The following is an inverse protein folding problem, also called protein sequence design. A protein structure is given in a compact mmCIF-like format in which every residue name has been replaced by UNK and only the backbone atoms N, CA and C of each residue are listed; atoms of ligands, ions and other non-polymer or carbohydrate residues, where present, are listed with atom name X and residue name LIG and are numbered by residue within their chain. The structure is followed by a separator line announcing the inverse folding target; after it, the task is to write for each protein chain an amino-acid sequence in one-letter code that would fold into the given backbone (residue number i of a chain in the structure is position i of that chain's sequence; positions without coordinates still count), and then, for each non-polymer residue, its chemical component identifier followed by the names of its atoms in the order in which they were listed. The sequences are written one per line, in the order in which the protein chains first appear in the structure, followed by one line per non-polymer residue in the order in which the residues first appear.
data_IF_256871727444
#
_entry.id   IF_256871727444
#
_cell.length_a   1.000
_cell.length_b   1.000
_cell.length_c   1.000
_cell.angle_alpha   90.00
_cell.angle_beta   90.00
_cell.angle_gamma   90.00
#
_symmetry.space_group_name_H-M   'P 1'
#
loop_
_entity.id
_entity.type
_entity.pdbx_description
1 polymer ?
#
# COMPACT_ATOMS: atom_id res chain seq x y z
N UNK A 1 24.60 -14.49 20.50
CA UNK A 1 23.53 -13.96 20.33
C UNK A 1 23.32 -12.84 19.75
N UNK A 2 24.12 -12.28 18.41
CA UNK A 2 23.91 -11.58 17.66
C UNK A 2 22.89 -11.89 16.60
N UNK A 3 22.75 -13.15 15.89
CA UNK A 3 22.21 -13.77 14.79
C UNK A 3 20.49 -13.07 14.68
N UNK A 4 19.80 -12.99 15.47
CA UNK A 4 18.74 -12.83 15.71
C UNK A 4 18.40 -11.72 15.80
N UNK A 5 19.73 -10.74 15.83
CA UNK A 5 18.71 -9.05 15.69
C UNK A 5 19.10 -8.67 14.19
N UNK A 6 20.07 -9.47 13.51
CA UNK A 6 20.47 -8.76 11.92
C UNK A 6 19.54 -9.94 10.71
N UNK A 7 19.27 -11.02 11.74
CA UNK A 7 18.03 -11.67 10.75
C UNK A 7 16.42 -11.11 10.77
N UNK A 8 16.02 -10.09 12.17
CA UNK A 8 15.01 -9.48 12.09
C UNK A 8 15.18 -8.60 11.21
N UNK A 9 16.19 -7.53 10.92
CA UNK A 9 16.35 -6.96 10.00
C UNK A 9 16.10 -7.01 8.51
N UNK A 10 17.23 -8.28 8.37
CA UNK A 10 17.20 -8.74 6.93
C UNK A 10 15.92 -9.14 6.24
N UNK A 11 15.16 -9.84 6.92
CA UNK A 11 13.74 -10.02 6.49
C UNK A 11 12.69 -8.94 5.90
N UNK A 12 12.82 -7.47 6.95
CA UNK A 12 12.08 -6.45 6.55
C UNK A 12 12.93 -5.69 5.45
N UNK A 13 14.05 -5.71 5.06
CA UNK A 13 14.49 -5.36 4.29
C UNK A 13 14.46 -5.85 2.83
N UNK A 14 14.26 -6.98 2.73
CA UNK A 14 13.97 -8.25 1.49
C UNK A 14 12.36 -8.01 1.38
N UNK A 15 11.52 -7.94 2.60
CA UNK A 15 10.23 -8.00 2.53
C UNK A 15 9.62 -6.57 1.86
N UNK A 16 10.30 -5.06 2.22
CA UNK A 16 10.01 -4.11 1.55
C UNK A 16 10.88 -3.99 0.32
N UNK A 17 11.77 -4.34 -0.21
CA UNK A 17 12.27 -4.42 -1.69
C UNK A 17 11.47 -4.96 -2.44
N UNK A 18 11.04 -6.39 -2.23
CA UNK A 18 9.77 -6.99 -2.60
C UNK A 18 8.98 -6.35 -3.11
N UNK A 19 8.05 -5.47 -2.37
CA UNK A 19 6.68 -4.72 -2.53
C UNK A 19 7.53 -3.74 -3.54
N UNK A 20 8.08 -3.08 -3.50
CA UNK A 20 8.55 -1.86 -4.07
C UNK A 20 9.16 -2.11 -5.35
N UNK A 21 9.44 -3.26 -5.63
CA UNK A 21 9.73 -4.04 -6.80
C UNK A 21 8.42 -4.57 -7.50
N UNK A 22 7.77 -5.34 -6.76
CA UNK A 22 5.93 -5.51 -7.30
C UNK A 22 5.68 -4.28 -7.71
N UNK A 23 5.27 -2.92 -6.92
CA UNK A 23 5.48 -1.89 -7.33
C UNK A 23 5.31 -1.57 -8.84
N UNK A 24 7.18 -1.45 -8.88
CA UNK A 24 7.56 -1.06 -9.85
C UNK A 24 6.84 -1.88 -11.16
N UNK A 25 6.97 -3.08 -11.11
CA UNK A 25 6.32 -4.07 -12.04
C UNK A 25 4.85 -3.91 -12.38
N UNK A 26 3.89 -3.66 -11.60
CA UNK A 26 2.73 -3.34 -12.14
C UNK A 26 2.63 -1.72 -12.71
N UNK A 27 3.03 -1.09 -12.34
CA UNK A 27 3.19 0.70 -12.88
C UNK A 27 3.81 0.31 -14.08
N UNK A 28 4.55 -0.51 -14.42
CA UNK A 28 5.05 -0.69 -16.31
C UNK A 28 4.20 -0.78 -16.85
N UNK A 29 2.80 -2.21 -16.34
CA UNK A 29 2.40 -2.63 -17.50
C UNK A 29 0.47 -2.11 -17.14
N UNK A 30 -0.32 -2.05 -16.00
CA UNK A 30 -1.49 -2.22 -15.45
C UNK A 30 -1.76 -0.40 -15.92
N UNK A 31 -1.55 0.52 -15.50
CA UNK A 31 -2.57 1.98 -15.71
C UNK A 31 -2.40 2.30 -17.07
N UNK A 32 -1.33 1.35 -18.00
CA UNK A 32 -1.22 2.41 -19.08
C UNK A 32 -1.79 0.97 -20.58
N UNK A 33 -1.20 -0.04 -19.97
CA UNK A 33 -1.23 -0.99 -21.55
C UNK A 33 -2.49 -2.10 -21.62
N UNK A 34 -3.25 -1.85 -20.02
CA UNK A 34 -4.45 -2.97 -20.27
C UNK A 34 -5.28 -2.98 -20.88
N UNK A 35 -5.77 -1.59 -21.02
CA UNK A 35 -6.68 -1.73 -22.65
C UNK A 35 -5.91 -1.68 -24.12
N UNK A 36 -4.85 -1.52 -23.98
CA UNK A 36 -4.42 -2.16 -25.42
C UNK A 36 -3.99 -3.28 -26.03
N UNK A 37 -4.25 -4.76 -24.68
CA UNK A 37 -3.56 -5.76 -24.94
C UNK A 37 -5.16 -5.84 -25.93
N UNK A 38 -6.16 -5.56 -26.08
CA UNK A 38 -7.47 -6.32 -26.97
C UNK A 38 -7.00 -6.08 -29.01
N UNK A 39 -5.79 -4.89 -28.48
CA UNK A 39 -5.20 -4.69 -30.21
C UNK A 39 -3.52 -5.59 -30.63
N UNK A 40 -3.27 -6.94 -29.41
CA UNK A 40 -2.17 -7.00 -29.90
C UNK A 40 -2.44 -8.27 -30.58
N UNK A 41 -1.62 -7.92 -31.66
CA UNK A 41 -1.32 -8.96 -32.50
C UNK A 41 -1.26 -10.34 -32.80
N UNK A 42 -0.11 -10.12 -31.76
CA UNK A 42 1.04 -11.31 -30.85
C UNK A 42 1.73 -11.56 -29.69
N UNK A 43 1.65 -12.66 -28.94
CA UNK A 43 2.20 -12.66 -27.49
C UNK A 43 0.59 -11.84 -26.23
N UNK A 44 -0.24 -12.54 -26.78
CA UNK A 44 -1.43 -12.05 -25.83
C UNK A 44 -1.30 -13.13 -24.97
N UNK A 45 -0.61 -14.39 -24.52
CA UNK A 45 -0.63 -15.76 -23.97
C UNK A 45 0.54 -15.09 -22.74
N UNK A 46 1.39 -14.47 -23.22
CA UNK A 46 2.39 -14.05 -21.74
C UNK A 46 1.79 -12.71 -21.24
N UNK A 47 1.13 -11.98 -22.11
CA UNK A 47 0.68 -10.67 -21.28
C UNK A 47 -0.44 -10.76 -20.70
N UNK A 48 -1.08 -12.02 -20.76
CA UNK A 48 -2.50 -12.25 -19.78
C UNK A 48 -1.60 -12.84 -18.99
N UNK A 49 -1.36 -14.00 -18.65
CA UNK A 49 0.23 -14.76 -17.36
C UNK A 49 0.25 -13.33 -16.83
N UNK A 50 0.64 -12.33 -17.38
CA UNK A 50 1.62 -10.90 -16.40
C UNK A 50 0.47 -10.28 -15.95
N UNK A 51 -0.52 -10.06 -16.42
CA UNK A 51 -1.69 -9.63 -15.83
C UNK A 51 -2.36 -10.28 -14.73
N UNK A 52 -2.66 -11.27 -15.15
CA UNK A 52 -3.12 -12.56 -13.28
C UNK A 52 -2.01 -12.83 -12.68
N UNK A 53 -0.76 -12.96 -13.16
CA UNK A 53 0.52 -12.62 -12.10
C UNK A 53 0.40 -11.27 -10.93
N UNK A 54 0.11 -10.23 -11.89
CA UNK A 54 -0.48 -9.02 -11.23
C UNK A 54 -1.52 -8.52 -10.53
N UNK A 55 -2.31 -9.36 -10.52
CA UNK A 55 -3.52 -9.25 -9.87
C UNK A 55 -3.52 -10.00 -8.72
N UNK A 56 -2.97 -11.41 -8.79
CA UNK A 56 -2.44 -12.32 -7.71
C UNK A 56 -2.24 -11.43 -6.80
N UNK A 57 -0.87 -10.72 -6.68
CA UNK A 57 -0.28 -10.42 -6.20
C UNK A 57 -0.71 -8.54 -5.84
N UNK A 58 -1.54 -8.15 -6.60
CA UNK A 58 -2.28 -6.99 -6.24
C UNK A 58 -2.45 -6.84 -4.24
N UNK A 59 -3.36 -8.22 -3.47
CA UNK A 59 -3.21 -8.05 -2.58
C UNK A 59 -2.03 -7.88 -1.49
N UNK A 60 -0.73 -8.52 -1.95
CA UNK A 60 0.32 -8.28 -1.32
C UNK A 60 1.28 -7.43 -1.47
N UNK A 61 0.92 -6.27 -2.11
CA UNK A 61 1.86 -5.21 -2.50
C UNK A 61 1.38 -4.55 -1.52
N UNK A 62 0.35 -3.73 -1.71
CA UNK A 62 -0.22 -2.88 -0.75
C UNK A 62 -0.35 -2.39 0.67
N UNK A 63 -0.75 -3.66 0.63
CA UNK A 63 -1.21 -4.10 2.36
C UNK A 63 0.06 -4.61 3.14
N UNK A 64 1.20 -5.17 2.48
CA UNK A 64 2.41 -5.40 3.25
C UNK A 64 3.15 -4.54 3.10
N UNK A 65 3.14 -3.79 1.86
CA UNK A 65 4.23 -2.38 2.31
C UNK A 65 4.05 -1.67 3.39
N UNK A 66 2.19 -1.12 3.69
CA UNK A 66 1.94 -0.68 4.78
C UNK A 66 2.08 -1.11 5.67
N UNK A 67 1.86 -2.38 6.26
CA UNK A 67 2.29 -3.37 7.38
C UNK A 67 3.61 -2.82 7.89
N UNK A 68 4.63 -3.07 6.77
CA UNK A 68 6.16 -3.09 7.02
C UNK A 68 6.11 -1.62 7.27
N UNK A 69 5.97 -0.36 6.94
CA UNK A 69 5.73 1.17 6.99
C UNK A 69 5.15 1.35 8.66
N UNK A 70 4.38 0.91 8.89
CA UNK A 70 3.81 0.79 10.28
C UNK A 70 4.31 0.53 11.51
N UNK A 71 5.21 -1.41 11.10
CA UNK A 71 6.31 -1.82 12.05
C UNK A 71 7.46 -0.79 12.15
N UNK A 72 7.93 -0.55 10.90
CA UNK A 72 9.12 0.74 11.07
C UNK A 72 9.10 2.23 11.48
N UNK A 73 7.38 1.99 12.31
CA UNK A 73 7.18 3.31 12.50
C UNK A 73 6.31 3.14 14.02
N UNK A 74 6.72 2.08 14.56
CA UNK A 74 6.21 1.69 16.02
C UNK A 74 6.80 2.67 16.80
N UNK A 75 8.50 2.67 16.98
CA UNK A 75 9.30 3.39 17.52
C UNK A 75 9.17 4.70 17.96
N UNK A 76 9.51 5.45 16.07
CA UNK A 76 8.37 6.25 16.28
C UNK A 76 6.99 7.09 17.27
N UNK A 77 6.14 6.74 17.17
CA UNK A 77 4.86 6.67 17.84
C UNK A 77 4.75 6.68 19.11
N UNK A 78 5.48 5.45 19.35
CA UNK A 78 5.49 5.18 20.78
C UNK A 78 6.69 5.74 21.43
N UNK A 79 7.78 6.09 21.01
CA UNK A 79 8.54 6.49 22.18
C UNK A 79 9.12 8.24 21.97
N UNK A 80 8.65 8.67 20.94
CA UNK A 80 9.63 9.71 19.81
C UNK A 80 8.41 10.72 20.17
N UNK A 81 9.35 11.90 20.87
CA UNK A 81 8.68 13.42 20.83
C UNK A 81 8.30 13.80 19.62
N UNK A 82 7.17 14.53 19.51
CA UNK A 82 6.21 15.29 18.23
C UNK A 82 7.56 16.03 17.45
N UNK A 83 8.54 17.07 17.85
CA UNK A 83 9.26 17.66 17.08
C UNK A 83 10.09 17.03 16.87
N UNK A 84 10.90 16.03 17.16
CA UNK A 84 11.66 14.97 16.85
C UNK A 84 11.29 14.32 15.10
N UNK A 85 9.66 14.05 15.20
CA UNK A 85 8.93 13.02 14.45
C UNK A 85 8.45 14.09 12.98
N UNK A 86 8.32 14.92 13.51
CA UNK A 86 7.33 16.26 12.61
C UNK A 86 8.73 16.87 11.48
N UNK A 87 10.57 17.26 12.24
CA UNK A 87 11.03 17.79 11.44
C UNK A 87 11.68 16.97 10.37
N UNK A 88 11.69 15.65 11.06
CA UNK A 88 12.97 14.69 9.85
C UNK A 88 11.78 13.51 8.84
N UNK A 89 10.83 13.10 9.23
CA UNK A 89 10.24 12.05 9.02
C UNK A 89 9.33 12.68 8.27
N UNK A 90 7.84 13.40 8.31
CA UNK A 90 7.01 13.59 8.34
C UNK A 90 7.08 14.64 7.22
N UNK A 91 7.92 16.10 7.20
CA UNK A 91 8.19 16.66 6.31
C UNK A 91 8.91 16.06 5.54
N UNK A 92 9.49 15.04 5.41
CA UNK A 92 10.52 14.35 4.13
C UNK A 92 9.65 13.63 3.76
N UNK A 93 8.57 13.06 4.00
CA UNK A 93 7.50 12.26 3.26
C UNK A 93 6.50 13.24 2.39
N UNK A 94 5.91 14.53 2.92
CA UNK A 94 5.14 15.25 2.39
C UNK A 94 5.90 16.46 1.38
N UNK A 95 7.06 16.90 1.64
CA UNK A 95 8.27 17.58 1.21
C UNK A 95 8.72 16.39 -0.59
N UNK A 96 8.52 15.45 -0.40
CA UNK A 96 8.93 14.38 -1.20
C UNK A 96 7.50 14.33 -2.50
N UNK A 97 6.01 14.36 -1.80
CA UNK A 97 5.32 13.92 -2.06
C UNK A 97 4.87 15.12 -3.45
N UNK A 98 5.10 16.65 -2.56
CA UNK A 98 4.32 17.77 -3.20
C UNK A 98 5.79 17.69 -4.55
N UNK A 99 6.96 17.82 -3.92
CA UNK A 99 8.35 17.94 -4.90
C UNK A 99 7.80 17.17 -6.07
N UNK A 100 7.52 15.97 -5.91
CA UNK A 100 7.58 14.83 -7.30
C UNK A 100 6.42 14.82 -7.50
N UNK A 101 4.99 15.56 -6.75
CA UNK A 101 4.26 15.77 -7.84
C UNK A 101 4.07 17.10 -8.70
N UNK A 102 4.81 17.86 -8.21
CA UNK A 102 4.94 19.08 -9.08
C UNK A 102 5.72 19.04 -10.24
N UNK A 103 6.99 17.94 -9.67
CA UNK A 103 7.79 18.02 -11.24
C UNK A 103 6.86 16.97 -12.24
N UNK A 104 6.28 15.85 -11.78
CA UNK A 104 5.36 15.31 -12.88
C UNK A 104 4.44 16.44 -13.40
N UNK A 105 3.73 16.83 -13.17
CA UNK A 105 2.41 18.02 -13.19
C UNK A 105 3.34 18.59 -14.25
N UNK A 106 4.55 19.60 -13.67
CA UNK A 106 5.13 20.72 -14.46
C UNK A 106 5.45 19.54 -15.81
N UNK A 107 6.71 18.70 -16.03
CA UNK A 107 6.56 17.86 -17.10
C UNK A 107 5.44 17.35 -17.84
N UNK A 108 4.54 16.94 -17.08
CA UNK A 108 3.17 16.83 -18.24
C UNK A 108 2.84 18.22 -18.83
N UNK A 109 2.46 18.58 -18.32
CA UNK A 109 1.63 20.26 -19.11
C UNK A 109 2.66 20.57 -20.12
N UNK A 110 4.38 20.75 -19.31
CA UNK A 110 5.36 21.69 -20.44
C UNK A 110 5.50 20.86 -21.82
N UNK A 111 5.52 19.48 -21.97
CA UNK A 111 6.00 18.31 -22.81
C UNK A 111 4.41 18.27 -23.82
N UNK A 112 3.24 17.72 -22.71
CA UNK A 112 2.41 17.11 -23.18
C UNK A 112 1.18 18.46 -24.47
N UNK A 113 1.30 19.54 -23.08
CA UNK A 113 0.55 20.45 -23.70
C UNK A 113 1.26 21.50 -24.69
N UNK A 114 2.39 21.57 -24.59
CA UNK A 114 2.79 22.25 -26.05
C UNK A 114 2.88 21.56 -27.10
N UNK A 115 3.10 20.08 -27.45
CA UNK A 115 3.23 19.42 -28.53
C UNK A 115 2.08 18.99 -29.01
N UNK A 116 0.92 18.95 -27.89
CA UNK A 116 -0.14 17.76 -28.24
C UNK A 116 -1.32 19.00 -28.39
N UNK A 117 -1.31 20.05 -27.86
CA UNK A 117 -2.48 20.93 -28.12
C UNK A 117 -3.57 20.66 -27.43
N UNK A 118 -3.65 18.92 -26.73
CA UNK A 118 -4.98 18.70 -25.83
C UNK A 118 -4.52 17.88 -24.94
N UNK A 119 -5.47 17.63 -23.86
CA UNK A 119 -5.09 17.05 -22.60
C UNK A 119 -4.88 15.51 -22.63
N UNK A 120 -3.95 15.05 -22.88
CA UNK A 120 -3.38 13.50 -22.72
C UNK A 120 -4.70 12.17 -22.00
N UNK A 121 -5.40 12.73 -20.93
CA UNK A 121 -5.95 12.22 -20.49
C UNK A 121 -6.68 13.16 -19.58
N UNK A 122 -7.76 12.28 -19.66
CA UNK A 122 -9.28 12.40 -18.93
C UNK A 122 -9.12 12.20 -17.49
N UNK A 123 -8.01 11.56 -16.61
CA UNK A 123 -8.23 11.08 -15.64
C UNK A 123 -8.17 12.14 -14.96
N UNK A 124 -8.45 11.75 -13.64
CA UNK A 124 -8.65 12.67 -12.33
C UNK A 124 -7.58 12.14 -11.75
N UNK A 125 -6.33 12.81 -11.83
CA UNK A 125 -4.91 13.11 -11.28
C UNK A 125 -4.25 13.96 -11.42
N UNK A 126 -3.69 14.49 -10.06
CA UNK A 126 -3.00 15.63 -10.16
C UNK A 126 -2.19 16.01 -11.17
N UNK A 127 -1.17 14.80 -11.70
CA UNK A 127 -0.55 15.04 -12.40
C UNK A 127 -1.39 15.06 -14.10
N UNK A 128 -2.32 15.17 -14.11
CA UNK A 128 -2.64 15.46 -15.18
C UNK A 128 -3.73 17.26 -15.14
N UNK A 129 -3.49 18.22 -13.60
CA UNK A 129 -4.19 18.68 -13.73
C UNK A 129 -4.03 20.21 -14.84
N UNK A 130 -5.27 20.84 -15.00
CA UNK A 130 -4.77 21.77 -16.24
C UNK A 130 -4.65 23.59 -15.36
N UNK A 131 -4.51 23.35 -14.11
CA UNK A 131 -4.46 24.90 -13.51
C UNK A 131 -3.26 23.87 -11.94
N UNK A 132 -2.91 25.21 -11.63
CA UNK A 132 -2.18 25.23 -9.75
C UNK A 132 -3.33 24.87 -8.89
N UNK A 133 -4.42 25.83 -8.80
CA UNK A 133 -5.65 25.26 -8.36
C UNK A 133 -6.17 23.92 -8.24
N UNK A 134 -6.34 23.21 -9.74
CA UNK A 134 -6.78 22.38 -9.62
C UNK A 134 -5.92 20.79 -9.12
N UNK A 135 -4.52 21.53 -9.57
CA UNK A 135 -3.41 20.64 -8.96
C UNK A 135 -3.20 20.26 -7.37
N UNK A 136 -3.28 21.53 -6.69
CA UNK A 136 -3.39 20.90 -5.02
C UNK A 136 -4.64 20.68 -4.49
N UNK A 137 -5.61 21.13 -5.35
CA UNK A 137 -7.23 20.79 -4.63
C UNK A 137 -6.78 18.70 -4.59
N UNK A 138 -6.43 18.15 -6.18
CA UNK A 138 -6.11 16.32 -6.25
C UNK A 138 -5.18 16.54 -5.19
N UNK A 139 -3.99 17.14 -5.38
CA UNK A 139 -2.80 16.71 -4.20
C UNK A 139 -3.85 16.62 -2.53
N UNK A 140 -3.76 17.33 -2.36
CA UNK A 140 -4.79 17.39 -1.28
C UNK A 140 -5.66 16.46 -1.40
N UNK A 141 -6.81 16.01 -2.31
CA UNK A 141 -7.53 14.62 -2.25
C UNK A 141 -6.80 13.35 -2.05
N UNK A 142 -5.52 13.37 -2.41
CA UNK A 142 -4.41 11.76 -2.95
C UNK A 142 -4.80 11.48 -4.31
N UNK A 143 -5.40 12.64 -4.93
CA UNK A 143 -5.45 11.69 -6.30
C UNK A 143 -4.77 11.86 -6.94
N UNK A 144 -2.68 11.46 -6.74
CA UNK A 144 -1.45 11.20 -7.57
C UNK A 144 -1.43 9.81 -6.62
N UNK A 145 -0.51 9.29 -8.26
CA UNK A 145 0.43 8.23 -8.28
C UNK A 145 1.04 7.99 -7.14
N UNK A 146 1.40 8.81 -6.68
CA UNK A 146 2.23 9.11 -5.41
C UNK A 146 1.59 9.22 -4.06
N UNK A 147 -0.13 8.70 -3.66
CA UNK A 147 -0.60 9.01 -2.74
C UNK A 147 -0.30 8.08 -1.59
N UNK A 148 0.56 6.88 -1.48
CA UNK A 148 0.96 5.95 -0.63
C UNK A 148 2.13 7.12 0.29
N UNK A 149 2.95 7.77 -0.14
CA UNK A 149 3.31 8.81 0.56
C UNK A 149 2.71 9.73 1.52
N UNK A 150 1.71 10.50 0.86
CA UNK A 150 1.08 11.56 1.56
C UNK A 150 0.09 10.31 2.74
N UNK A 151 -0.18 9.26 2.40
CA UNK A 151 -1.03 8.06 3.40
C UNK A 151 -0.14 7.74 4.69
N UNK A 152 1.29 7.33 4.25
CA UNK A 152 2.05 7.16 5.30
C UNK A 152 2.30 8.00 6.11
N UNK A 153 2.33 9.92 5.47
CA UNK A 153 1.87 10.65 6.69
C UNK A 153 1.48 11.07 7.30
N UNK A 154 -0.21 10.65 6.87
CA UNK A 154 -1.43 10.81 7.42
C UNK A 154 -1.35 9.65 8.51
N UNK A 155 -1.25 8.19 8.15
CA UNK A 155 -1.33 7.24 9.08
C UNK A 155 -0.61 7.30 9.97
N UNK A 156 0.38 8.00 9.65
CA UNK A 156 1.31 7.99 11.07
C UNK A 156 1.23 8.97 11.99
N UNK A 157 0.60 10.20 11.72
CA UNK A 157 -0.23 11.12 12.22
C UNK A 157 -1.38 10.51 13.22
N UNK A 158 -2.33 9.84 12.29
CA UNK A 158 -3.19 9.48 13.01
C UNK A 158 -2.84 8.12 14.38
N UNK A 159 -2.10 7.43 13.69
CA UNK A 159 -1.54 6.39 14.83
C UNK A 159 -0.98 6.91 16.00
N UNK A 160 -0.64 8.39 15.72
CA UNK A 160 0.53 9.14 17.09
C UNK A 160 -0.66 10.14 17.82
N UNK A 161 -1.80 10.69 17.34
CA UNK A 161 -2.65 11.09 17.82
C UNK A 161 -3.67 10.31 18.89
N UNK A 162 -4.11 9.22 18.39
CA UNK A 162 -4.98 8.57 18.65
C UNK A 162 -3.99 6.92 19.67
N UNK A 163 -3.04 6.87 19.73
CA UNK A 163 -2.23 6.24 20.13
C UNK A 163 -3.16 5.52 21.95
N UNK A 164 -3.45 6.45 22.49
CA UNK A 164 -4.14 5.63 23.92
C UNK A 164 -5.49 5.39 23.82
N UNK A 165 -6.06 5.14 22.28
CA UNK A 165 -7.29 5.19 21.56
C UNK A 165 -7.36 4.17 20.86
N UNK A 166 -5.99 2.80 20.46
CA UNK A 166 -5.77 2.18 19.85
C UNK A 166 -7.06 1.05 19.14
N UNK A 167 -7.98 0.88 20.04
CA UNK A 167 -8.89 -0.05 19.75
C UNK A 167 -9.73 0.82 19.10
N UNK A 168 -10.54 1.70 19.33
CA UNK A 168 -11.24 2.68 18.25
C UNK A 168 -10.87 3.03 17.11
N UNK A 169 -9.58 3.03 17.01
CA UNK A 169 -8.67 3.62 15.68
C UNK A 169 -8.89 2.35 14.43
N UNK A 170 -8.43 1.18 15.45
CA UNK A 170 -8.20 -0.32 14.62
C UNK A 170 -10.25 -0.10 14.13
N UNK A 171 -11.06 -0.24 14.93
CA UNK A 171 -12.57 -0.37 14.91
C UNK A 171 -12.84 0.70 13.37
N UNK A 172 -12.60 1.78 13.52
CA UNK A 172 -12.37 2.96 12.51
C UNK A 172 -11.60 2.52 11.86
N UNK A 173 -11.01 1.76 11.42
CA UNK A 173 -10.04 1.35 9.82
C UNK A 173 -10.93 0.14 9.57
N UNK A 174 -11.09 -0.74 10.33
CA UNK A 174 -12.02 -1.75 9.50
C UNK A 174 -12.92 -1.10 9.45
N UNK A 175 -13.79 -0.47 9.70
CA UNK A 175 -15.07 0.56 8.84
C UNK A 175 -14.82 1.22 7.98
N UNK A 176 -13.69 1.88 7.69
CA UNK A 176 -12.98 2.94 6.66
C UNK A 176 -12.99 1.45 5.44
N UNK A 177 -12.49 0.42 5.83
CA UNK A 177 -12.02 -0.67 5.07
C UNK A 177 -13.10 -1.24 4.39
N UNK A 178 -14.26 -1.50 5.20
CA UNK A 178 -15.40 -2.02 4.34
C UNK A 178 -16.05 -0.87 3.55
N UNK A 179 -16.31 0.50 3.69
CA UNK A 179 -16.82 1.62 3.49
C UNK A 179 -16.19 1.59 1.96
N UNK A 180 -14.63 1.61 2.01
CA UNK A 180 -13.63 1.66 0.43
C UNK A 180 -14.13 0.50 0.23
N UNK A 181 -14.27 -1.16 0.40
CA UNK A 181 -14.78 -1.89 -0.55
C UNK A 181 -16.32 -1.99 -0.77
N UNK A 182 -17.53 -1.33 -0.32
CA UNK A 182 -18.58 -0.83 -0.78
C UNK A 182 -18.37 0.30 -1.83
N UNK A 183 -17.49 0.75 -2.35
CA UNK A 183 -17.07 1.76 -3.03
C UNK A 183 -17.79 3.38 -2.71
N UNK A 184 -18.42 3.03 -1.13
CA UNK A 184 -19.08 3.97 -0.85
C UNK A 184 -18.48 6.01 -0.47
N UNK A 185 -17.15 5.28 -0.41
CA UNK A 185 -16.00 6.73 -0.45
C UNK A 185 -15.82 7.69 -2.09
N UNK A 186 -15.99 8.54 -2.18
CA UNK A 186 -15.84 9.22 -3.56
C UNK A 186 -14.30 9.37 -4.18
N UNK A 187 -14.06 8.91 -5.03
CA UNK A 187 -12.55 8.82 -5.81
C UNK A 187 -12.21 8.19 -5.23
N UNK A 188 -11.00 7.48 -5.97
CA UNK A 188 -10.02 6.42 -5.80
C UNK A 188 -8.95 6.64 -4.92
N UNK A 189 -8.22 8.01 -4.55
CA UNK A 189 -7.59 7.75 -3.80
C UNK A 189 -7.66 7.92 -2.16
N UNK A 190 -9.00 8.66 -2.15
CA UNK A 190 -9.68 8.19 -1.00
C UNK A 190 -9.45 7.25 -0.47
N UNK A 191 -10.75 6.41 -1.67
CA UNK A 191 -10.58 5.00 -1.21
C UNK A 191 -9.96 4.09 -0.81
N UNK A 192 -8.40 4.44 -1.36
CA UNK A 192 -7.24 3.86 -1.23
C UNK A 192 -6.66 4.10 0.10
N UNK A 193 -6.88 4.96 0.49
CA UNK A 193 -6.49 5.62 1.81
C UNK A 193 -7.29 4.64 3.15
N UNK A 194 -8.38 4.88 2.54
CA UNK A 194 -9.64 4.26 3.94
C UNK A 194 -9.33 2.62 3.85
N UNK A 195 -8.66 2.02 2.36
CA UNK A 195 -8.92 0.94 2.62
C UNK A 195 -7.09 0.41 3.08
N UNK A 196 -6.29 0.89 2.64
CA UNK A 196 -5.21 0.46 3.57
C UNK A 196 -5.30 0.57 5.05
N UNK A 197 -5.12 1.44 5.43
CA UNK A 197 -5.49 2.20 7.07
C UNK A 197 -5.10 1.26 8.04
N UNK A 198 -5.88 0.34 8.17
CA UNK A 198 -5.75 -1.18 8.78
C UNK A 198 -4.96 -1.98 8.64
N UNK A 199 -4.03 -1.85 7.78
CA UNK A 199 -2.91 -2.61 7.36
C UNK A 199 -1.59 -1.80 7.97
N UNK A 200 -1.80 -0.96 8.13
CA UNK A 200 -0.47 0.50 8.57
C UNK A 200 -0.43 0.30 10.22
N UNK A 201 -1.94 0.08 10.61
CA UNK A 201 -2.08 0.26 12.48
C UNK A 201 -1.78 -1.46 12.48
N UNK A 202 -2.04 -2.95 11.91
CA UNK A 202 -1.40 -3.94 12.51
C UNK A 202 0.20 -3.62 12.70
N UNK A 203 0.41 -3.16 11.78
CA UNK A 203 2.11 -3.04 11.74
C UNK A 203 2.42 -2.45 12.91
N UNK A 204 1.57 -0.84 13.30
CA UNK A 204 2.33 -0.38 14.37
C UNK A 204 2.21 -0.89 15.64
N UNK A 205 0.93 -1.20 15.79
CA UNK A 205 0.48 -2.12 17.28
C UNK A 205 0.20 -3.35 17.57
N UNK A 206 0.28 -4.09 16.35
CA UNK A 206 0.28 -5.68 16.65
C UNK A 206 1.71 -6.72 15.62
N UNK A 207 2.60 -6.16 15.11
CA UNK A 207 3.12 -6.70 14.61
C UNK A 207 3.82 -7.65 15.33
N UNK A 208 3.88 -8.11 16.72
CA UNK A 208 4.76 -8.56 17.24
C UNK A 208 3.24 -10.18 17.06
N UNK A 209 2.59 -9.82 17.17
CA UNK A 209 1.30 -11.12 16.93
C UNK A 209 1.23 -11.37 15.91
N UNK A 210 1.48 -10.22 14.48
CA UNK A 210 1.34 -10.71 12.98
C UNK A 210 2.50 -11.48 12.48
N UNK A 211 3.55 -11.55 13.49
CA UNK A 211 4.95 -12.25 13.23
C UNK A 211 4.71 -13.56 13.75
N UNK A 212 4.32 -13.59 15.13
CA UNK A 212 3.73 -14.90 15.76
C UNK A 212 3.38 -15.66 14.90
N UNK A 213 1.95 -15.15 14.19
CA UNK A 213 1.46 -15.87 13.64
C UNK A 213 1.82 -16.41 11.79
N UNK A 214 2.85 -15.30 11.33
CA UNK A 214 3.28 -15.67 10.47
C UNK A 214 4.67 -17.26 10.25
N UNK A 215 4.65 -17.71 11.80
CA UNK A 215 5.66 -18.70 12.04
C UNK A 215 4.92 -20.08 11.76
N UNK A 216 5.55 -21.01 10.49
CA UNK A 216 4.65 -21.94 10.52
C UNK A 216 4.61 -23.17 11.79
N UNK A 217 4.12 -22.91 12.45
CA UNK A 217 3.76 -23.69 13.82
C UNK A 217 2.19 -24.09 13.52
N UNK A 218 2.33 -25.41 14.63
CA UNK A 218 0.62 -25.56 14.38
C UNK A 218 -0.22 -25.16 14.80
N UNK A 219 -0.14 -24.12 16.23
CA UNK A 219 -0.92 -23.69 16.69
C UNK A 219 -1.40 -22.19 16.06
N UNK A 220 -1.04 -22.28 14.66
CA UNK A 220 -1.34 -20.85 13.39
C UNK A 220 -2.17 -21.80 12.29
N UNK A 221 -2.07 -22.75 12.23
CA UNK A 221 -3.05 -23.31 11.38
C UNK A 221 -4.30 -22.94 11.60
N UNK A 222 -5.15 -22.96 12.98
CA UNK A 222 -6.67 -22.75 13.37
C UNK A 222 -6.62 -21.23 12.85
N UNK A 223 -6.15 -19.95 13.07
CA UNK A 223 -6.20 -19.00 12.54
C UNK A 223 -5.61 -18.49 11.12
N UNK A 224 -5.13 -19.33 10.57
CA UNK A 224 -4.90 -19.64 8.99
C UNK A 224 -6.11 -20.15 8.60
N UNK A 225 -6.38 -21.12 8.53
CA UNK A 225 -7.86 -21.67 8.48
C UNK A 225 -9.59 -21.10 8.63
N UNK A 226 -9.43 -20.61 9.51
CA UNK A 226 -10.49 -19.28 10.03
C UNK A 226 -10.29 -18.37 8.90
N UNK A 227 -9.19 -17.60 8.76
CA UNK A 227 -8.68 -16.88 7.98
C UNK A 227 -8.99 -16.77 6.60
N UNK A 228 -8.94 -18.04 6.01
CA UNK A 228 -9.01 -18.49 4.35
C UNK A 228 -10.82 -18.95 4.31
N UNK A 229 -11.40 -19.56 5.59
CA UNK A 229 -12.57 -19.47 5.69
C UNK A 229 -13.35 -18.19 5.47
N UNK A 230 -12.88 -16.95 5.87
CA UNK A 230 -13.46 -15.85 5.98
C UNK A 230 -13.20 -15.26 4.73
N UNK A 231 -12.03 -15.51 4.39
CA UNK A 231 -11.85 -14.65 2.99
C UNK A 231 -12.59 -15.32 1.95
N UNK A 232 -13.26 -16.78 2.32
CA UNK A 232 -13.74 -17.60 0.62
C UNK A 232 -15.70 -17.02 0.96
N UNK A 233 -15.75 -16.91 2.24
CA UNK A 233 -17.23 -16.26 3.02
C UNK A 233 -17.52 -14.81 2.07
N UNK A 234 -16.58 -14.05 1.82
CA UNK A 234 -16.05 -12.30 1.72
C UNK A 234 -16.00 -12.96 -0.29
N UNK A 235 -15.69 -13.89 -0.69
CA UNK A 235 -15.67 -13.91 -2.20
C UNK A 235 -16.97 -14.47 -2.51
N UNK A 236 -17.61 -15.63 -1.75
CA UNK A 236 -19.16 -15.45 -2.17
C UNK A 236 -19.74 -14.53 -2.13
N UNK A 237 -19.79 -13.51 -0.91
CA UNK A 237 -20.99 -12.73 -0.73
C UNK A 237 -20.11 -11.38 -1.87
N UNK A 238 -19.55 -11.51 -2.89
CA UNK A 238 -18.84 -10.63 -4.11
C UNK A 238 -18.02 -9.41 -3.49
N UNK A 239 -17.52 -9.95 -2.82
CA UNK A 239 -16.42 -8.45 -2.27
C UNK A 239 -15.20 -9.00 -3.15
N UNK A 240 -14.91 -7.99 -4.02
CA UNK A 240 -13.39 -7.83 -5.14
C UNK A 240 -12.39 -7.39 -4.30
N UNK A 241 -12.43 -7.14 -2.91
CA UNK A 241 -11.10 -6.21 -2.46
C UNK A 241 -11.34 -7.34 -0.82
N UNK A 242 -11.62 -8.79 -0.56
CA UNK A 242 -11.18 -8.96 1.00
C UNK A 242 -10.68 -9.19 2.00
N UNK A 243 -10.36 -7.76 2.87
CA UNK A 243 -10.08 -7.84 4.28
C UNK A 243 -9.00 -8.83 4.23
N UNK A 244 -9.38 -9.96 4.52
CA UNK A 244 -8.83 -11.43 5.11
C UNK A 244 -8.11 -11.92 4.17
N UNK A 245 -8.22 -11.88 2.66
CA UNK A 245 -7.23 -12.34 1.78
C UNK A 245 -5.96 -11.13 1.94
N UNK A 246 -6.00 -9.99 2.02
CA UNK A 246 -4.99 -8.89 2.65
C UNK A 246 -4.27 -9.17 3.51
N UNK A 247 -4.72 -10.16 4.65
CA UNK A 247 -4.11 -10.28 6.05
C UNK A 247 -3.41 -11.44 5.52
N UNK A 248 -3.96 -12.67 5.35
CA UNK A 248 -3.42 -13.63 4.50
C UNK A 248 -2.29 -13.54 4.09
N UNK A 249 -2.20 -12.57 2.57
CA UNK A 249 -1.56 -12.34 1.96
C UNK A 249 0.06 -11.49 2.95
N UNK A 250 -0.38 -10.74 3.68
CA UNK A 250 0.67 -10.25 4.77
C UNK A 250 1.20 -11.27 5.59
N UNK A 251 0.11 -11.95 6.01
CA UNK A 251 1.04 -13.29 6.16
C UNK A 251 2.32 -14.08 5.75
N UNK A 252 1.84 -14.40 4.43
CA UNK A 252 2.33 -15.41 3.83
C UNK A 252 3.99 -14.42 3.13
N UNK A 253 3.93 -13.98 3.07
CA UNK A 253 4.79 -12.62 2.48
C UNK A 253 5.87 -12.61 3.54
N UNK A 254 5.29 -12.39 4.41
CA UNK A 254 6.19 -11.84 5.89
C UNK A 254 6.67 -13.74 6.10
N UNK A 255 6.18 -14.79 5.94
CA UNK A 255 6.37 -16.27 6.42
C UNK A 255 7.63 -16.54 5.50
N UNK A 256 7.32 -16.20 3.71
CA UNK A 256 7.86 -16.80 2.53
C UNK A 256 9.32 -15.82 2.41
N UNK A 257 9.53 -14.68 2.82
CA UNK A 257 10.81 -13.59 2.92
C UNK A 257 11.81 -14.20 4.04
N UNK A 258 11.03 -14.86 5.43
CA UNK A 258 11.53 -15.41 6.35
C UNK A 258 11.93 -16.50 5.72
N UNK A 259 11.66 -17.59 5.49
CA UNK A 259 11.98 -18.92 4.75
C UNK A 259 13.47 -18.46 3.39
N UNK A 260 12.82 -17.76 2.97
CA UNK A 260 14.32 -17.17 1.82
C UNK A 260 15.28 -16.98 2.33
N UNK A 261 15.51 -15.83 3.30
CA UNK A 261 16.32 -15.78 3.70
C UNK A 261 17.11 -16.82 4.98
N UNK A 262 16.61 -17.69 5.50
CA UNK A 262 17.38 -19.28 6.40
C UNK A 262 17.66 -19.60 5.33
N UNK A 263 17.37 -19.57 3.90
CA UNK A 263 17.86 -20.58 2.79
C UNK A 263 19.19 -19.84 2.20
N UNK A 264 19.00 -18.90 1.84
CA UNK A 264 19.99 -17.69 1.05
C UNK A 264 20.59 -16.99 1.92
N UNK A 265 20.52 -17.10 3.28
CA UNK A 265 21.68 -16.25 3.64
C UNK A 265 22.98 -17.49 4.13
#
# INVERSE_FOLDING_TARGET
MNQTKSDQILWVDTLKGACILLVVLYHTVLPGFEGTMKYLSAGWIPAEIWIQFNTVLSPLRMPAFFFVSGLLATNGILNRPWKQVFTSRITNLFYLYILWGFIQWWSIIGISTEITGQRISQNLNAAYAGSLFEFLKLTFMAMSTSWYLYGLGLYFLCAKVFRQYKLALVAVAILLNYLAAEKVIPFWGPQSLAQYFVFFLLGAFWSQTMLRLSEWRRENLMPWALLAAAAGIHVLFGLDKSLFLCVLAVLFSIAACRWLNQHFS
#
